data_IF_353601743087
#
_entry.id   IF_353601743087
#
_cell.length_a   1.000
_cell.length_b   1.000
_cell.length_c   1.000
_cell.angle_alpha   90.00
_cell.angle_beta   90.00
_cell.angle_gamma   90.00
#
_symmetry.space_group_name_H-M   'P 1'
#
loop_
_entity.id
_entity.type
_entity.pdbx_description
1 polymer ?
#
# COMPACT_ATOMS: atom_id res chain seq x y z
N UNK A 1 11.53 -22.78 11.99
CA UNK A 1 10.80 -23.85 11.22
C UNK A 1 9.48 -23.81 11.05
N UNK A 2 8.41 -23.65 10.49
CA UNK A 2 7.35 -23.62 10.73
C UNK A 2 6.62 -24.92 10.57
N UNK A 3 5.72 -25.04 11.89
CA UNK A 3 5.39 -26.38 12.23
C UNK A 3 5.02 -27.11 10.99
N UNK A 4 5.64 -28.53 10.73
CA UNK A 4 5.05 -29.26 9.88
C UNK A 4 3.82 -29.25 9.29
N UNK A 5 2.60 -29.08 9.94
CA UNK A 5 1.54 -29.11 9.63
C UNK A 5 1.69 -27.96 9.10
N UNK A 6 1.88 -26.69 9.26
CA UNK A 6 1.67 -25.09 8.37
C UNK A 6 1.55 -25.30 7.10
N UNK A 7 2.82 -25.63 6.98
CA UNK A 7 3.81 -26.30 5.70
C UNK A 7 2.83 -27.00 4.60
N UNK A 8 2.76 -27.72 5.01
CA UNK A 8 1.82 -29.03 4.42
C UNK A 8 0.67 -28.11 4.16
N UNK A 9 -0.12 -27.68 5.04
CA UNK A 9 -1.12 -27.17 4.37
C UNK A 9 -1.02 -25.62 3.52
N UNK A 10 0.09 -25.03 3.20
CA UNK A 10 0.74 -23.86 2.46
C UNK A 10 0.33 -24.86 1.19
N UNK A 11 1.27 -26.08 0.83
CA UNK A 11 1.27 -26.48 -0.31
C UNK A 11 0.21 -27.29 -0.64
N UNK A 12 -0.75 -27.65 0.04
CA UNK A 12 -2.40 -28.15 -0.11
C UNK A 12 -3.20 -26.48 -0.54
N UNK A 13 -3.12 -25.81 -0.20
CA UNK A 13 -3.92 -24.47 -1.15
C UNK A 13 -3.17 -24.37 -2.18
N UNK A 14 -1.85 -24.06 -2.10
CA UNK A 14 -1.17 -23.90 -3.17
C UNK A 14 -1.34 -24.98 -4.50
N UNK A 15 -1.81 -26.27 -4.60
CA UNK A 15 -1.97 -27.25 -5.06
C UNK A 15 -3.37 -27.10 -5.63
N UNK A 16 -4.23 -26.28 -5.08
CA UNK A 16 -6.14 -26.50 -4.86
C UNK A 16 -6.29 -24.53 -5.71
N UNK A 17 -5.40 -23.57 -5.45
CA UNK A 17 -5.82 -22.44 -5.78
C UNK A 17 -4.66 -22.11 -6.88
N UNK A 18 -3.12 -22.91 -6.82
CA UNK A 18 -2.24 -22.54 -8.08
C UNK A 18 -0.95 -21.19 -7.37
N UNK A 19 -0.80 -20.60 -8.43
CA UNK A 19 0.52 -19.81 -8.35
C UNK A 19 0.13 -18.24 -7.78
N UNK A 20 0.28 -17.82 -6.95
CA UNK A 20 0.07 -16.26 -6.11
C UNK A 20 0.71 -15.59 -7.04
N UNK A 21 1.72 -15.41 -8.29
CA UNK A 21 1.87 -14.77 -9.23
C UNK A 21 1.07 -14.82 -10.44
N UNK A 22 0.02 -15.64 -10.63
CA UNK A 22 -0.99 -15.26 -11.14
C UNK A 22 -1.95 -14.52 -11.25
N UNK A 23 -2.27 -14.38 -9.53
CA UNK A 23 -3.13 -13.31 -9.37
C UNK A 23 -2.69 -12.02 -8.95
N UNK A 24 -1.39 -12.16 -8.06
CA UNK A 24 -0.73 -11.05 -8.03
C UNK A 24 0.96 -10.42 -8.30
N UNK A 25 1.12 -10.72 -9.35
CA UNK A 25 2.65 -10.82 -10.55
C UNK A 25 3.56 -9.55 -9.72
N UNK A 26 3.39 -8.66 -9.59
CA UNK A 26 3.40 -6.76 -8.58
C UNK A 26 3.96 -7.27 -7.71
N UNK A 27 3.22 -7.96 -6.62
CA UNK A 27 3.72 -8.74 -5.32
C UNK A 27 4.55 -9.91 -4.93
N UNK A 28 3.90 -10.59 -6.32
CA UNK A 28 5.54 -11.67 -6.22
C UNK A 28 6.74 -11.48 -6.88
N UNK A 29 6.86 -10.13 -7.68
CA UNK A 29 8.19 -9.85 -8.04
C UNK A 29 9.12 -9.38 -7.32
N UNK A 30 10.34 -10.20 -7.74
CA UNK A 30 11.59 -10.13 -6.78
C UNK A 30 11.75 -8.73 -6.49
N UNK A 31 11.81 -7.73 -7.81
CA UNK A 31 12.12 -6.45 -7.64
C UNK A 31 11.14 -5.32 -7.97
N UNK A 32 10.92 -4.46 -7.48
CA UNK A 32 10.02 -3.53 -7.99
C UNK A 32 10.42 -2.18 -8.08
N UNK A 33 9.99 -2.06 -8.97
CA UNK A 33 10.81 -0.12 -9.46
C UNK A 33 9.98 0.43 -8.54
N UNK A 34 10.38 1.63 -8.24
CA UNK A 34 9.69 2.75 -7.09
C UNK A 34 8.42 3.11 -7.23
N UNK A 35 8.35 3.45 -8.99
CA UNK A 35 6.31 3.42 -8.87
C UNK A 35 5.57 2.29 -8.92
N UNK A 36 6.56 0.95 -8.87
CA UNK A 36 5.42 -0.09 -8.48
C UNK A 36 5.53 0.03 -6.78
N UNK A 37 6.18 0.14 -5.91
CA UNK A 37 6.56 0.47 -4.82
C UNK A 37 5.66 1.68 -4.03
N UNK A 38 5.79 2.51 -4.89
CA UNK A 38 4.53 3.75 -4.33
C UNK A 38 2.83 3.53 -4.80
N UNK A 39 3.23 2.68 -5.81
CA UNK A 39 1.63 2.17 -6.13
C UNK A 39 1.02 1.12 -5.12
N UNK A 40 1.92 0.31 -4.62
CA UNK A 40 1.43 -0.65 -3.55
C UNK A 40 1.33 -0.61 -2.14
N UNK A 41 2.08 0.62 -1.71
CA UNK A 41 2.10 1.59 -0.47
C UNK A 41 0.75 2.41 -0.33
N UNK A 42 0.55 2.97 -1.55
CA UNK A 42 -1.24 3.64 -1.86
C UNK A 42 -2.48 2.88 -2.03
N UNK A 43 -2.00 1.76 -2.92
CA UNK A 43 -3.06 0.70 -2.79
C UNK A 43 -3.55 -0.16 -1.49
N UNK A 44 -2.76 -0.20 -0.57
CA UNK A 44 -2.69 -1.04 0.40
C UNK A 44 -3.55 -0.28 1.38
N UNK A 45 -3.65 1.00 0.92
CA UNK A 45 -4.84 1.98 2.07
C UNK A 45 -6.36 2.26 2.04
N UNK A 46 -6.12 1.67 0.37
CA UNK A 46 -7.70 2.12 -0.44
C UNK A 46 -7.91 0.65 -0.48
N UNK A 47 -7.38 -0.37 -0.02
CA UNK A 47 -8.13 -1.51 -0.78
C UNK A 47 -9.25 -1.76 0.79
N UNK A 48 -8.36 -1.12 1.96
CA UNK A 48 -9.16 -1.45 3.27
C UNK A 48 -10.54 -1.04 3.18
N UNK A 49 -11.43 -2.18 3.61
CA UNK A 49 -12.51 -1.96 4.06
C UNK A 49 -13.49 -1.71 2.38
N UNK A 50 -13.05 -1.83 1.06
CA UNK A 50 -13.28 -1.60 -0.45
C UNK A 50 -13.18 -2.43 -1.08
N UNK A 51 -14.30 -2.84 -1.89
CA UNK A 51 -13.92 -3.13 -3.04
C UNK A 51 -12.67 -3.38 -4.24
N UNK A 52 -12.32 -4.00 -4.61
CA UNK A 52 -11.35 -3.92 -5.41
C UNK A 52 -11.61 -3.33 -6.69
N UNK A 53 -12.42 -3.05 -7.25
CA UNK A 53 -12.75 -2.19 -8.39
C UNK A 53 -12.89 -0.71 -8.05
N UNK A 54 -13.37 -0.11 -6.71
CA UNK A 54 -13.40 1.25 -5.87
C UNK A 54 -12.13 1.48 -5.53
N UNK A 55 -10.84 0.45 -4.93
CA UNK A 55 -9.83 0.97 -4.78
C UNK A 55 -8.79 1.52 -6.43
N UNK A 56 -9.69 0.62 -7.49
CA UNK A 56 -8.70 0.48 -8.81
C UNK A 56 -9.40 2.10 -9.35
N UNK A 57 -10.53 2.02 -9.37
CA UNK A 57 -11.11 3.59 -9.51
C UNK A 57 -10.16 4.90 -9.04
N UNK A 58 -9.78 4.78 -7.51
CA UNK A 58 -9.42 5.43 -6.92
C UNK A 58 -7.80 5.50 -6.81
N UNK A 59 -6.94 4.47 -7.25
CA UNK A 59 -5.72 4.14 -8.20
C UNK A 59 -5.63 5.25 -9.62
N UNK A 60 -6.56 5.23 -10.17
CA UNK A 60 -6.75 5.74 -11.40
C UNK A 60 -6.84 7.05 -11.99
N UNK A 61 -8.23 8.30 -10.68
CA UNK A 61 -8.32 8.91 -10.49
C UNK A 61 -6.37 9.97 -9.68
N UNK A 62 -5.92 9.12 -8.81
CA UNK A 62 -4.65 9.44 -8.06
C UNK A 62 -3.60 9.36 -9.27
N UNK A 63 -3.48 8.62 -10.53
CA UNK A 63 -2.65 8.39 -11.53
C UNK A 63 -2.53 9.75 -12.79
N UNK A 64 -4.05 9.79 -13.08
CA UNK A 64 -4.44 10.42 -13.92
C UNK A 64 -4.36 11.95 -13.82
N UNK A 65 -4.73 12.53 -12.10
CA UNK A 65 -4.12 13.29 -11.36
C UNK A 65 -2.56 13.92 -11.55
N UNK A 66 -1.58 13.05 -11.62
CA UNK A 66 -0.01 12.63 -11.59
C UNK A 66 0.01 12.96 -9.80
N UNK A 67 -0.81 12.76 -9.03
CA UNK A 67 -1.04 11.86 -7.48
C UNK A 67 -0.94 10.81 -6.89
N UNK A 68 -0.41 10.16 -7.71
CA UNK A 68 0.01 8.26 -7.81
C UNK A 68 1.55 8.65 -7.12
N UNK A 69 2.13 9.08 -6.38
CA UNK A 69 3.38 9.40 -5.60
C UNK A 69 3.30 9.90 -4.36
N UNK A 70 3.86 8.98 -3.22
CA UNK A 70 4.18 9.31 -1.56
C UNK A 70 4.79 10.98 -1.62
N UNK A 71 5.78 11.44 -2.63
CA UNK A 71 6.30 12.62 -2.34
C UNK A 71 5.25 13.67 -2.25
N UNK A 72 4.45 13.46 -3.90
CA UNK A 72 3.45 14.71 -3.86
C UNK A 72 2.39 15.06 -2.78
N UNK A 73 1.87 13.57 -2.50
CA UNK A 73 0.73 13.42 -1.55
C UNK A 73 1.02 13.76 -0.27
N UNK A 74 2.63 14.04 0.21
CA UNK A 74 2.86 14.51 1.45
C UNK A 74 3.25 16.25 1.25
N UNK A 75 3.02 16.73 0.21
CA UNK A 75 3.32 18.37 -0.28
C UNK A 75 2.19 18.83 0.17
N UNK A 76 1.16 17.83 -0.18
CA UNK A 76 -0.23 18.66 -0.23
C UNK A 76 -0.55 19.38 1.31
N UNK A 77 -1.21 20.60 1.04
CA UNK A 77 -1.55 21.59 1.78
C UNK A 77 -2.59 21.47 2.16
N UNK A 78 -3.51 21.21 1.46
CA UNK A 78 -5.16 20.39 1.79
C UNK A 78 -5.26 19.31 1.66
N UNK A 79 -6.19 18.68 2.07
CA UNK A 79 -6.77 17.27 1.95
C UNK A 79 -7.94 16.82 0.86
N UNK A 80 -8.38 18.06 0.22
CA UNK A 80 -10.01 18.43 -0.53
C UNK A 80 -9.88 17.47 -1.40
N UNK A 81 -8.09 17.73 -2.59
CA UNK A 81 -8.51 17.33 -3.54
C UNK A 81 -7.89 16.09 -3.47
N UNK A 82 -7.46 15.20 -2.53
CA UNK A 82 -7.00 13.64 -2.30
C UNK A 82 -8.54 13.16 -1.85
N UNK A 83 -8.86 13.52 -1.11
CA UNK A 83 -10.26 12.89 -0.45
C UNK A 83 -11.56 12.98 -1.99
N UNK A 84 -11.36 13.82 -2.71
CA UNK A 84 -12.31 14.07 -4.14
C UNK A 84 -11.64 12.57 -5.05
N UNK A 85 -10.51 12.62 -5.23
CA UNK A 85 -9.64 11.20 -6.21
C UNK A 85 -9.93 9.70 -5.28
N UNK A 86 -9.70 9.79 -4.23
CA UNK A 86 -10.07 8.63 -3.41
C UNK A 86 -11.35 8.12 -3.07
N UNK A 87 -12.36 9.41 -3.34
CA UNK A 87 -14.03 9.25 -2.63
C UNK A 87 -14.40 7.69 -3.44
N UNK A 88 -14.35 7.23 -4.27
CA UNK A 88 -15.08 6.28 -4.96
C UNK A 88 -14.42 4.75 -3.48
N UNK A 89 -13.41 4.76 -3.11
CA UNK A 89 -12.56 3.84 -1.79
C UNK A 89 -13.31 4.17 -0.59
N UNK A 90 -14.29 5.07 -0.33
CA UNK A 90 -15.21 5.43 0.78
C UNK A 90 -14.37 5.87 1.88
N UNK A 91 -14.80 6.03 2.91
CA UNK A 91 -14.22 6.64 4.32
C UNK A 91 -13.57 7.71 4.10
N UNK A 92 -14.18 8.68 4.00
CA UNK A 92 -13.95 10.48 3.47
C UNK A 92 -13.39 11.13 4.61
N UNK A 93 -13.02 10.75 5.52
CA UNK A 93 -11.84 11.17 6.30
C UNK A 93 -10.53 10.80 6.66
N UNK A 94 -11.34 9.27 7.05
CA UNK A 94 -10.01 8.48 7.69
C UNK A 94 -8.91 8.31 6.53
N UNK A 95 -9.87 7.73 5.31
CA UNK A 95 -8.52 7.33 4.59
C UNK A 95 -7.69 8.46 3.72
N UNK A 96 -8.24 9.36 3.67
CA UNK A 96 -7.19 10.89 3.01
C UNK A 96 -5.91 11.06 4.12
N UNK A 97 -6.76 11.28 5.61
CA UNK A 97 -5.85 11.42 6.46
C UNK A 97 -4.50 10.37 6.78
N UNK A 98 -4.99 8.94 7.00
CA UNK A 98 -4.22 8.00 7.12
C UNK A 98 -3.14 7.81 5.67
N UNK A 99 -3.46 7.93 4.48
CA UNK A 99 -2.73 7.74 3.30
C UNK A 99 -1.60 9.30 3.16
N UNK A 100 -2.25 10.29 3.84
CA UNK A 100 -1.21 11.40 4.06
C UNK A 100 -0.31 11.54 4.67
N UNK A 101 -1.01 11.06 5.99
CA UNK A 101 0.29 10.22 7.14
C UNK A 101 1.44 9.93 6.76
N UNK A 102 0.55 8.40 6.24
CA UNK A 102 1.89 7.42 6.04
C UNK A 102 3.01 8.14 5.22
N UNK A 103 2.59 8.85 3.69
CA UNK A 103 3.17 9.26 3.03
C UNK A 103 4.49 10.52 3.74
N UNK A 104 3.67 11.02 4.37
CA UNK A 104 4.84 12.30 5.25
C UNK A 104 5.64 11.67 5.91
N UNK A 105 5.19 10.45 7.05
CA UNK A 105 5.76 9.39 7.71
C UNK A 105 7.34 8.67 6.38
N UNK A 106 6.97 8.49 5.07
CA UNK A 106 7.74 7.63 4.65
C UNK A 106 8.82 9.03 4.03
N UNK A 107 8.37 9.86 3.54
CA UNK A 107 9.37 11.30 3.49
C UNK A 107 10.41 11.69 4.28
N UNK A 108 10.02 11.95 5.78
CA UNK A 108 10.50 12.02 6.57
C UNK A 108 11.70 10.96 7.32
N UNK A 109 11.53 9.69 6.70
CA UNK A 109 12.39 8.56 7.15
C UNK A 109 13.59 8.95 6.15
N UNK A 110 13.41 9.35 4.90
CA UNK A 110 14.54 9.84 3.85
C UNK A 110 14.01 8.85 2.71
N UNK A 111 12.71 8.44 2.89
CA UNK A 111 11.96 7.81 1.40
C UNK A 111 11.73 6.07 1.09
N UNK A 112 11.39 5.19 0.48
CA UNK A 112 11.51 3.93 0.63
C UNK A 112 12.58 2.77 0.90
N UNK A 113 13.74 3.54 0.56
CA UNK A 113 14.60 2.76 -0.03
C UNK A 113 15.72 3.29 1.33
N UNK A 114 15.26 3.82 2.16
CA UNK A 114 15.86 4.12 3.38
C UNK A 114 15.26 3.45 4.24
N UNK A 115 13.28 3.45 4.36
CA UNK A 115 12.92 2.66 5.05
C UNK A 115 13.47 0.80 5.01
N UNK A 116 13.19 0.10 3.73
CA UNK A 116 13.49 -0.94 3.86
C UNK A 116 14.81 -1.56 4.32
N UNK A 117 15.58 -0.74 4.47
CA UNK A 117 16.99 -1.18 5.65
C UNK A 117 16.89 -0.88 7.15
N UNK A 118 15.41 -0.68 7.50
CA UNK A 118 15.35 -0.38 8.74
C UNK A 118 15.07 -1.77 9.07
N UNK A 119 15.22 -1.55 10.51
CA UNK A 119 14.83 -2.96 11.61
C UNK A 119 13.23 -3.32 11.44
N UNK A 120 12.96 -4.46 10.59
CA UNK A 120 11.68 -4.60 10.75
C UNK A 120 10.74 -4.47 11.99
N UNK A 121 11.00 -4.90 13.09
CA UNK A 121 10.38 -4.51 14.47
C UNK A 121 10.47 -3.39 15.28
N UNK A 122 10.95 -2.30 15.03
CA UNK A 122 11.14 -1.13 14.81
C UNK A 122 10.04 -0.53 13.83
N UNK A 123 10.54 -0.74 12.68
CA UNK A 123 9.49 -0.19 11.56
C UNK A 123 7.74 -0.48 11.68
N UNK A 124 7.82 -1.48 12.46
CA UNK A 124 6.28 -2.28 12.13
C UNK A 124 5.58 -1.31 13.44
N UNK A 125 6.53 -0.81 14.15
CA UNK A 125 6.17 -0.22 15.51
C UNK A 125 5.73 1.43 15.27
N UNK A 126 6.50 2.10 14.39
CA UNK A 126 6.70 2.86 13.75
C UNK A 126 5.18 3.60 13.03
N UNK A 127 5.14 1.73 11.92
CA UNK A 127 3.91 2.41 10.98
C UNK A 127 2.42 2.00 12.01
N UNK A 128 2.35 1.30 13.15
CA UNK A 128 1.31 1.19 13.45
C UNK A 128 1.01 2.61 14.42
N UNK A 129 2.01 2.95 14.89
CA UNK A 129 1.32 4.47 15.62
C UNK A 129 1.06 5.34 14.39
N UNK A 130 0.61 4.88 13.10
CA UNK A 130 0.27 6.00 12.42
C UNK A 130 -0.99 6.16 12.09
N UNK A 131 -1.68 7.23 12.76
CA UNK A 131 -3.35 7.53 12.88
C UNK A 131 -3.92 7.44 11.70
#
# INVERSE_FOLDING_TARGET
MAPKSLYRCYQQLLQEYGDPVTYWPQWCAETKSGKEQEKIIIGMVLVQRTSWHNANIALKNLKKENLLSIKKISELKSLDKLTQLIRPAGFYQSKPKCLFDICVFIVNQGGITRLIKKDTSKLRLALLDIK
#
